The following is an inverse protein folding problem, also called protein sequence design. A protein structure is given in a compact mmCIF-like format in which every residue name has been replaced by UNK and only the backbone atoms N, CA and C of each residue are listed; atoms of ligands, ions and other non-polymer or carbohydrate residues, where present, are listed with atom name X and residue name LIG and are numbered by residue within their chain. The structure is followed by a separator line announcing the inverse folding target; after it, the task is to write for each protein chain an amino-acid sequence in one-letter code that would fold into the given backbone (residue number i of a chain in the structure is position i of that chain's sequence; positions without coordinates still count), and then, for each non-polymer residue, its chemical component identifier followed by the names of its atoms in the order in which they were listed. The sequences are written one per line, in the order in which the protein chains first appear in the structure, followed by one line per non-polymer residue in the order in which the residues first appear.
data_IF_158726508258
#
_entry.id   IF_158726508258
#
_cell.length_a   1.000
_cell.length_b   1.000
_cell.length_c   1.000
_cell.angle_alpha   90.00
_cell.angle_beta   90.00
_cell.angle_gamma   90.00
#
_symmetry.space_group_name_H-M   'P 1'
#
loop_
_entity.id
_entity.type
_entity.pdbx_description
1 polymer ?
#
# COMPACT_ATOMS: atom_id res chain seq x y z
N UNK A 1 18.57 6.26 -3.89
CA UNK A 1 17.72 6.07 -4.31
C UNK A 1 16.63 6.53 -3.69
N UNK A 2 15.14 7.22 -4.04
CA UNK A 2 13.95 7.47 -3.30
C UNK A 2 12.85 6.55 -3.52
N UNK A 3 12.51 5.99 -2.53
CA UNK A 3 11.27 5.05 -2.73
C UNK A 3 10.05 5.07 -1.75
N UNK A 4 8.97 5.17 -2.53
CA UNK A 4 7.93 5.04 -1.94
C UNK A 4 7.31 4.13 -1.81
N UNK A 5 6.56 3.47 -1.41
CA UNK A 5 5.41 2.29 -0.81
C UNK A 5 3.98 2.85 -0.20
N UNK A 6 3.04 2.37 -1.01
CA UNK A 6 1.96 2.11 -0.33
C UNK A 6 1.73 1.11 1.09
N UNK A 7 1.02 1.60 1.89
CA UNK A 7 0.81 0.59 3.07
C UNK A 7 -0.44 -0.40 2.70
N UNK A 8 -1.52 -0.25 2.62
CA UNK A 8 -2.66 -1.08 2.58
C UNK A 8 -2.88 -1.89 1.49
N UNK A 9 -2.87 -3.11 1.50
CA UNK A 9 -2.41 -4.18 0.46
C UNK A 9 -1.18 -4.55 -0.26
N UNK A 10 -0.16 -3.60 0.23
CA UNK A 10 1.24 -3.98 -0.13
C UNK A 10 1.54 -4.14 1.05
N UNK A 11 2.16 -3.54 2.36
CA UNK A 11 2.58 -3.86 3.63
C UNK A 11 1.66 -4.61 4.41
N UNK A 12 0.83 -3.95 4.57
CA UNK A 12 0.10 -4.62 5.51
C UNK A 12 -1.47 -5.31 4.38
N UNK A 13 -2.18 -5.85 5.27
CA UNK A 13 -3.00 -6.85 4.65
C UNK A 13 -4.17 -6.45 5.57
N UNK A 14 -4.28 -5.19 4.57
CA UNK A 14 -6.08 -4.88 4.79
C UNK A 14 -7.09 -5.29 4.62
N UNK A 15 -7.54 -5.56 3.90
CA UNK A 15 -8.60 -6.46 3.34
C UNK A 15 -9.01 -7.50 4.16
N UNK A 16 -7.79 -8.72 4.80
CA UNK A 16 -8.16 -9.49 5.82
C UNK A 16 -8.28 -9.08 6.64
N UNK A 17 -7.89 -7.71 7.24
CA UNK A 17 -7.98 -6.99 8.49
C UNK A 17 -9.36 -6.83 8.50
N UNK A 18 -9.83 -6.48 7.75
CA UNK A 18 -11.44 -6.21 7.48
C UNK A 18 -11.78 -6.81 7.62
N UNK A 19 -12.09 -7.78 7.09
CA UNK A 19 -12.75 -9.44 6.90
C UNK A 19 -12.74 -9.94 8.09
N UNK A 20 -11.83 -9.65 9.11
CA UNK A 20 -11.51 -10.51 10.75
C UNK A 20 -12.28 -9.65 11.43
N UNK A 21 -12.30 -8.31 11.14
CA UNK A 21 -13.37 -7.38 11.84
C UNK A 21 -14.76 -7.52 11.61
N UNK A 22 -15.50 -7.41 10.52
CA UNK A 22 -16.26 -7.78 10.12
C UNK A 22 -17.20 -8.94 10.75
N UNK A 23 -16.30 -9.92 10.13
CA UNK A 23 -16.44 -11.37 11.02
C UNK A 23 -16.27 -11.31 12.22
N UNK A 24 -15.74 -10.94 13.54
CA UNK A 24 -15.97 -10.45 14.74
C UNK A 24 -16.94 -9.59 15.25
N UNK A 25 -17.35 -8.47 14.65
CA UNK A 25 -18.64 -7.76 15.32
C UNK A 25 -19.80 -8.02 14.16
N UNK A 26 -19.66 -9.42 13.32
CA UNK A 26 -20.59 -10.13 12.89
C UNK A 26 -21.76 -8.83 11.97
N UNK A 27 -20.90 -8.35 11.45
CA UNK A 27 -20.96 -7.48 10.64
C UNK A 27 -21.34 -8.79 8.90
N UNK A 28 -22.90 -8.53 8.06
CA UNK A 28 -22.59 -9.45 6.99
C UNK A 28 -21.86 -8.63 5.68
N UNK A 29 -20.78 -9.08 5.33
CA UNK A 29 -19.71 -8.34 4.29
C UNK A 29 -19.53 -9.97 3.33
N UNK A 30 -19.42 -9.60 2.36
CA UNK A 30 -18.42 -10.64 1.19
C UNK A 30 -17.69 -9.81 0.64
N UNK A 31 -16.70 -10.21 0.53
CA UNK A 31 -15.22 -9.92 -0.24
C UNK A 31 -15.40 -10.60 -1.70
N UNK A 32 -15.54 -9.57 -2.83
CA UNK A 32 -15.24 -10.21 -4.36
C UNK A 32 -13.43 -9.31 -4.63
N UNK A 33 -12.14 -10.40 -4.65
CA UNK A 33 -11.23 -10.54 -4.67
C UNK A 33 -10.87 -9.48 -6.05
N UNK A 34 -12.07 -9.48 -6.95
CA UNK A 34 -11.36 -8.53 -8.41
C UNK A 34 -12.16 -7.24 -8.60
N UNK A 35 -12.67 -6.69 -7.04
CA UNK A 35 -12.88 -5.21 -6.91
C UNK A 35 -11.45 -4.24 -5.76
N UNK A 36 -10.99 -3.56 -6.20
CA UNK A 36 -10.08 -3.04 -5.13
C UNK A 36 -10.83 -2.21 -4.48
N UNK A 37 -10.42 -2.73 -3.14
CA UNK A 37 -10.86 -2.07 -1.56
C UNK A 37 -11.75 -2.50 -1.23
N UNK A 38 -11.94 -2.14 0.06
CA UNK A 38 -13.41 -2.37 0.80
C UNK A 38 -14.79 -1.24 0.54
N UNK A 39 -14.28 -0.61 0.16
CA UNK A 39 -15.74 0.67 -0.25
C UNK A 39 -15.95 0.17 -1.26
N UNK A 40 -15.53 -0.68 -2.53
CA UNK A 40 -16.67 -1.31 -3.58
C UNK A 40 -17.03 -1.86 -3.83
N UNK A 41 -16.40 -3.11 -2.54
CA UNK A 41 -17.01 -4.01 -1.87
C UNK A 41 -18.14 -4.00 -0.91
N UNK A 42 -18.19 -2.86 -0.93
CA UNK A 42 -19.23 -2.31 0.34
C UNK A 42 -19.70 -0.62 0.37
N UNK A 43 -20.17 -0.38 -0.95
CA UNK A 43 -20.74 0.89 -0.89
C UNK A 43 -21.57 1.91 -0.18
N UNK A 44 -22.35 1.52 0.28
CA UNK A 44 -23.54 1.56 1.15
C UNK A 44 -23.12 1.73 2.85
N UNK A 45 -21.74 1.56 3.32
CA UNK A 45 -21.39 1.12 4.57
C UNK A 45 -20.26 1.68 5.06
N UNK A 46 -20.14 3.01 4.55
CA UNK A 46 -18.83 3.55 4.73
C UNK A 46 -18.90 3.89 6.75
N UNK A 47 -19.96 4.10 7.19
CA UNK A 47 -19.46 3.71 8.74
C UNK A 47 -19.19 2.68 9.57
N UNK A 48 -19.40 1.50 8.71
CA UNK A 48 -18.70 -0.08 9.11
C UNK A 48 -16.73 0.43 8.80
N UNK A 49 -16.43 1.05 7.32
CA UNK A 49 -14.78 1.16 7.76
C UNK A 49 -14.82 2.09 8.56
N UNK A 50 -15.68 3.22 8.97
CA UNK A 50 -15.40 4.27 9.44
C UNK A 50 -14.99 4.15 11.10
N UNK A 51 -15.89 2.73 11.29
CA UNK A 51 -15.68 1.98 12.45
C UNK A 51 -14.42 1.50 12.93
N UNK A 52 -14.17 0.77 11.75
CA UNK A 52 -12.87 -0.07 11.54
C UNK A 52 -11.77 0.97 11.71
N UNK A 53 -11.42 1.87 11.07
CA UNK A 53 -10.78 2.85 11.30
C UNK A 53 -10.41 3.39 12.50
N UNK A 54 -11.66 3.64 13.48
CA UNK A 54 -11.52 4.74 14.81
C UNK A 54 -11.55 3.48 15.36
N UNK A 55 -11.30 1.80 15.18
CA UNK A 55 -10.95 0.87 16.51
C UNK A 55 -9.66 0.79 16.33
N UNK A 56 -9.24 -0.38 17.29
CA UNK A 56 -7.87 -0.81 17.62
C UNK A 56 -7.43 -1.68 16.53
N UNK A 57 -8.44 -2.40 15.29
CA UNK A 57 -8.15 -2.99 13.93
C UNK A 57 -7.39 -2.57 13.51
N UNK A 58 -7.22 -1.54 13.08
CA UNK A 58 -6.72 -0.72 12.26
C UNK A 58 -5.00 -0.62 12.34
N UNK A 59 -4.82 -0.67 13.65
CA UNK A 59 -3.36 -0.39 14.49
C UNK A 59 -2.85 -2.29 14.79
N UNK A 60 -3.46 -3.09 14.20
CA UNK A 60 -3.55 -4.72 14.31
C UNK A 60 -2.94 -5.21 13.39
N UNK A 61 -3.05 -4.76 11.94
CA UNK A 61 -3.03 -5.34 10.59
C UNK A 61 -1.67 -6.02 10.48
N UNK A 62 -1.91 -7.25 10.25
CA UNK A 62 -0.77 -8.17 9.65
C UNK A 62 0.14 -7.73 8.81
N UNK A 63 1.40 -8.27 8.83
CA UNK A 63 2.29 -7.25 7.56
C UNK A 63 2.04 -8.82 6.55
N UNK A 64 2.15 -8.27 5.35
CA UNK A 64 2.67 -9.58 4.18
C UNK A 64 3.72 -10.08 4.35
N UNK A 65 4.03 -11.55 4.38
CA UNK A 65 5.27 -12.47 4.45
C UNK A 65 6.20 -11.88 4.03
N UNK A 66 7.36 -11.50 4.76
CA UNK A 66 8.79 -10.85 3.71
C UNK A 66 8.41 -8.89 3.94
N UNK A 67 7.55 -8.16 4.02
CA UNK A 67 7.66 -7.22 3.88
C UNK A 67 7.99 -6.15 4.58
N UNK A 68 7.93 -6.36 6.08
CA UNK A 68 9.08 -5.80 7.39
C UNK A 68 10.53 -6.13 7.01
N UNK A 69 10.61 -7.19 6.69
CA UNK A 69 12.39 -7.45 6.58
C UNK A 69 12.68 -6.92 5.32
N UNK A 70 12.01 -6.79 4.54
CA UNK A 70 12.88 -6.43 3.05
C UNK A 70 12.67 -4.74 3.56
N UNK A 71 11.33 -4.18 3.56
CA UNK A 71 11.36 -2.78 4.01
C UNK A 71 12.75 -1.99 4.84
N UNK A 72 12.90 -3.20 6.05
CA UNK A 72 13.99 -2.14 7.05
C UNK A 72 15.32 -2.61 5.97
N UNK A 73 15.52 -3.46 5.44
CA UNK A 73 16.77 -3.97 4.58
C UNK A 73 16.94 -2.40 3.66
N UNK A 74 15.70 -1.97 2.50
CA UNK A 74 15.88 -1.13 2.26
C UNK A 74 16.19 0.10 2.81
N UNK A 75 15.51 0.54 3.92
CA UNK A 75 15.54 1.83 4.94
C UNK A 75 16.61 2.38 5.00
N UNK A 76 17.70 0.74 4.65
CA UNK A 76 19.09 0.62 5.60
C UNK A 76 20.31 1.41 4.80
N UNK A 77 19.85 1.19 3.26
CA UNK A 77 20.13 1.85 1.53
C UNK A 77 19.59 3.44 1.16
N UNK A 78 18.41 3.61 1.27
CA UNK A 78 18.02 4.20 0.67
C UNK A 78 16.68 5.11 1.04
N UNK A 79 16.35 5.92 0.58
CA UNK A 79 15.49 6.72 1.80
C UNK A 79 13.91 6.35 1.28
N UNK A 80 13.41 6.10 1.99
CA UNK A 80 12.17 4.99 2.35
C UNK A 80 10.74 5.63 2.97
N UNK A 81 10.23 6.28 1.80
CA UNK A 81 8.98 6.99 2.60
C UNK A 81 7.44 6.16 2.33
N UNK A 82 6.68 5.90 2.73
CA UNK A 82 5.41 5.05 3.17
C UNK A 82 4.34 6.46 2.95
N UNK A 83 3.66 5.86 1.97
CA UNK A 83 2.19 6.61 1.41
C UNK A 83 0.96 5.71 1.59
N UNK A 84 -0.24 6.60 2.22
CA UNK A 84 -1.43 6.16 2.41
C UNK A 84 -2.86 7.25 2.41
N UNK A 85 -3.58 6.46 1.80
CA UNK A 85 -4.88 6.63 1.96
C UNK A 85 -5.67 6.54 3.11
N UNK A 86 -4.62 6.82 3.96
CA UNK A 86 -5.73 7.07 5.52
C UNK A 86 -5.78 8.81 5.96
N UNK A 87 -6.48 8.63 6.26
CA UNK A 87 -7.03 10.40 6.73
C UNK A 87 -5.83 10.82 8.08
N UNK A 88 -5.05 12.64 7.92
CA UNK A 88 -4.22 12.63 8.65
C UNK A 88 -5.03 12.15 10.22
N UNK A 89 -5.97 11.81 10.75
CA UNK A 89 -6.54 11.33 12.22
C UNK A 89 -6.15 10.23 12.79
N UNK A 90 -5.81 9.42 11.82
CA UNK A 90 -5.39 7.51 11.79
C UNK A 90 -3.56 7.40 11.74
N UNK A 91 -3.03 8.64 11.47
CA UNK A 91 -1.62 8.61 11.56
C UNK A 91 -1.13 8.06 12.34
N UNK A 92 -1.34 8.06 13.89
CA UNK A 92 -0.96 7.55 14.92
C UNK A 92 -1.23 5.61 15.00
N UNK A 93 -1.92 5.37 14.67
CA UNK A 93 -2.57 4.14 14.43
C UNK A 93 -1.70 3.33 13.89
N UNK A 94 -1.29 4.30 12.39
CA UNK A 94 -0.60 3.44 11.65
C UNK A 94 0.80 3.65 11.69
N UNK A 95 1.29 4.65 12.76
CA UNK A 95 2.75 4.65 12.66
C UNK A 95 3.06 3.71 14.12
N UNK A 96 1.79 3.60 15.10
CA UNK A 96 2.08 2.02 16.16
C UNK A 96 2.05 0.68 14.93
N UNK A 97 0.90 0.71 13.94
CA UNK A 97 1.36 -0.81 13.48
C UNK A 97 2.46 -0.79 12.38
N UNK A 98 2.70 0.33 11.87
CA UNK A 98 4.71 0.52 11.39
C UNK A 98 5.59 0.28 12.71
N UNK A 99 5.23 0.08 13.35
CA UNK A 99 6.97 0.60 14.77
C UNK A 99 7.75 -0.24 14.45
N UNK A 100 7.91 -1.62 13.82
CA UNK A 100 8.84 -2.52 13.46
C UNK A 100 9.61 -2.06 12.02
N UNK A 101 9.35 -1.24 11.64
CA UNK A 101 9.25 -0.77 10.12
C UNK A 101 10.69 0.26 10.34
N UNK A 102 11.55 0.63 9.50
CA UNK A 102 12.22 2.05 9.50
C UNK A 102 11.91 2.53 8.21
N UNK A 103 11.95 4.14 8.31
CA UNK A 103 11.30 4.64 6.82
C UNK A 103 11.42 6.10 7.29
N UNK A 104 11.86 7.14 6.87
CA UNK A 104 11.68 8.12 6.28
C UNK A 104 10.59 9.25 7.00
N UNK A 105 9.69 9.32 6.15
CA UNK A 105 7.98 9.70 6.05
C UNK A 105 7.08 8.69 6.20
N UNK A 106 6.29 9.21 7.34
CA UNK A 106 5.01 8.21 7.07
C UNK A 106 3.53 9.20 6.34
N UNK A 107 3.00 9.09 5.67
CA UNK A 107 2.34 10.08 4.94
C UNK A 107 1.19 9.30 5.23
N UNK A 108 0.06 10.22 5.72
CA UNK A 108 -1.27 9.85 6.31
C UNK A 108 -2.30 11.24 5.10
N UNK A 109 -2.32 10.85 4.31
CA UNK A 109 -3.02 12.13 3.13
C UNK A 109 -4.40 12.19 2.64
N UNK A 110 -4.89 11.09 2.84
CA UNK A 110 -6.51 10.77 2.53
C UNK A 110 -6.48 10.04 0.76
N UNK A 111 -7.33 10.25 0.45
CA UNK A 111 -7.60 9.31 -0.70
C UNK A 111 -7.49 10.39 -2.07
N UNK A 112 -7.90 11.64 -1.86
CA UNK A 112 -7.86 12.61 -2.45
C UNK A 112 -6.44 13.30 -3.03
N UNK A 113 -5.62 13.35 -2.39
CA UNK A 113 -4.23 13.93 -1.76
C UNK A 113 -2.90 12.94 -2.09
N UNK A 114 -3.04 11.64 -1.69
CA UNK A 114 -2.14 10.83 -2.41
C UNK A 114 -1.66 10.54 -3.83
N UNK A 115 -2.01 10.92 -4.89
CA UNK A 115 -1.32 10.53 -6.27
C UNK A 115 -0.39 12.35 -6.23
N UNK A 116 -0.99 13.64 -5.99
CA UNK A 116 -0.42 14.67 -5.55
C UNK A 116 0.98 14.95 -4.85
N UNK A 117 0.36 14.19 -3.47
CA UNK A 117 1.63 13.58 -2.61
C UNK A 117 3.18 13.72 -3.10
N UNK A 118 2.95 12.41 -3.59
CA UNK A 118 3.46 11.38 -4.72
C UNK A 118 4.28 11.86 -5.69
N UNK A 119 3.54 12.20 -6.48
CA UNK A 119 4.13 13.03 -7.84
C UNK A 119 4.75 14.48 -7.97
N UNK A 120 4.09 14.99 -6.50
CA UNK A 120 4.58 16.40 -6.35
C UNK A 120 5.51 16.97 -5.69
N UNK A 121 5.41 16.38 -4.34
CA UNK A 121 5.95 16.41 -2.98
C UNK A 121 7.39 15.37 -2.79
N UNK A 122 7.06 14.42 -2.86
CA UNK A 122 7.61 13.27 -2.64
C UNK A 122 8.85 12.74 -3.70
N UNK A 123 8.31 12.93 -5.26
CA UNK A 123 9.11 12.37 -6.46
C UNK A 123 9.85 11.25 -6.40
N UNK A 124 9.20 9.99 -6.32
CA UNK A 124 9.96 9.05 -6.05
C UNK A 124 10.90 8.26 -7.14
N UNK A 125 12.06 7.86 -7.35
CA UNK A 125 12.85 6.67 -8.19
C UNK A 125 11.79 5.54 -8.48
N UNK A 126 11.39 5.17 -7.46
CA UNK A 126 10.44 3.60 -7.49
C UNK A 126 8.76 4.31 -6.71
N UNK A 127 7.94 3.54 -7.39
CA UNK A 127 6.81 3.68 -6.46
C UNK A 127 6.13 1.80 -6.19
N UNK A 128 6.10 1.43 -5.12
CA UNK A 128 5.21 -0.12 -4.96
C UNK A 128 3.69 0.75 -4.46
N UNK A 129 3.24 0.31 -5.08
CA UNK A 129 1.60 0.18 -5.34
C UNK A 129 0.50 -0.50 -5.89
N UNK A 130 -1.11 -1.25 -4.99
CA UNK A 130 -1.94 -2.28 -5.56
C UNK A 130 -3.03 -1.57 -6.57
N UNK A 131 -3.26 -0.12 -6.40
CA UNK A 131 -4.23 0.17 -7.12
C UNK A 131 -4.11 0.66 -8.01
N UNK A 132 -5.15 0.38 -9.51
CA UNK A 132 -4.72 0.05 -10.47
C UNK A 132 -4.82 1.19 -11.37
N UNK A 133 -5.93 2.37 -10.79
CA UNK A 133 -5.74 3.50 -10.65
C UNK A 133 -4.49 4.86 -10.56
N UNK A 134 -3.82 4.36 -9.34
CA UNK A 134 -2.96 4.91 -9.10
C UNK A 134 -1.30 4.94 -9.98
N UNK A 135 -1.32 3.16 -10.08
CA UNK A 135 -0.61 2.37 -10.70
C UNK A 135 -0.01 3.34 -12.32
N UNK A 136 -1.18 3.44 -13.37
CA UNK A 136 -1.60 3.89 -14.11
C UNK A 136 -0.94 5.93 -14.14
N UNK A 137 -1.46 5.93 -13.24
CA UNK A 137 -1.19 7.68 -13.19
C UNK A 137 0.32 8.16 -12.73
N UNK A 138 0.83 6.81 -11.79
CA UNK A 138 2.51 7.28 -11.69
C UNK A 138 3.31 6.56 -12.59
N UNK A 139 2.99 5.84 -13.66
CA UNK A 139 3.60 5.57 -14.39
C UNK A 139 3.94 6.63 -15.36
N UNK A 140 2.28 7.48 -15.79
CA UNK A 140 1.95 8.38 -16.61
C UNK A 140 3.21 9.76 -16.26
N UNK A 141 3.03 9.79 -14.88
CA UNK A 141 3.75 10.81 -14.59
C UNK A 141 5.20 10.62 -14.52
N UNK A 142 5.98 9.25 -15.28
CA UNK A 142 7.04 8.76 -15.33
C UNK A 142 7.76 8.36 -14.32
N UNK A 143 7.50 7.70 -13.45
CA UNK A 143 7.82 7.39 -11.60
C UNK A 143 7.63 5.60 -12.26
N UNK A 144 9.01 4.88 -12.02
CA UNK A 144 8.68 3.68 -11.97
C UNK A 144 7.93 3.30 -11.32
N UNK A 145 6.86 1.93 -11.24
CA UNK A 145 6.10 1.34 -10.47
C UNK A 145 6.49 0.31 -10.54
N UNK A 146 6.40 -0.62 -9.32
CA UNK A 146 6.26 -2.11 -9.13
C UNK A 146 5.05 -2.50 -8.38
N UNK A 147 4.13 -3.54 -8.53
CA UNK A 147 3.28 -3.96 -8.05
C UNK A 147 3.35 -5.06 -7.40
N UNK A 148 2.61 -6.07 -6.22
CA UNK A 148 2.25 -6.86 -5.70
C UNK A 148 1.07 -7.87 -6.84
N UNK A 149 1.61 -8.67 -7.18
CA UNK A 149 0.36 -9.48 -8.55
C UNK A 149 -0.37 -10.49 -7.47
N UNK A 150 -0.14 -10.78 -6.12
CA UNK A 150 -1.17 -11.42 -5.32
C UNK A 150 -2.78 -11.05 -5.37
N UNK A 151 -3.09 -9.60 -5.82
CA UNK A 151 -4.52 -9.10 -5.91
C UNK A 151 -5.18 -9.31 -7.32
N UNK A 152 -5.93 -9.85 -7.40
CA UNK A 152 -6.88 -10.21 -8.49
C UNK A 152 -7.00 -8.94 -9.51
N UNK A 153 -7.56 -7.90 -8.76
CA UNK A 153 -7.77 -6.80 -9.47
C UNK A 153 -6.59 -5.92 -10.04
N UNK A 154 -5.62 -6.37 -10.03
CA UNK A 154 -4.02 -5.67 -10.33
C UNK A 154 -3.64 -6.47 -11.88
N UNK A 155 -4.23 -7.49 -12.36
CA UNK A 155 -4.24 -7.92 -13.39
C UNK A 155 -4.52 -7.01 -15.02
N UNK A 156 -3.58 -7.41 -15.66
CA UNK A 156 -3.33 -6.81 -16.59
C UNK A 156 -2.67 -4.89 -16.59
N UNK A 157 -2.26 -5.16 -15.33
CA UNK A 157 -1.22 -3.79 -14.99
C UNK A 157 0.13 -4.21 -15.04
N UNK A 158 0.78 -4.77 -15.78
CA UNK A 158 1.66 -5.53 -16.37
C UNK A 158 2.28 -4.59 -17.41
N UNK A 159 1.64 -4.32 -17.88
CA UNK A 159 1.70 -2.80 -19.00
C UNK A 159 2.22 -1.71 -18.67
N UNK A 160 1.90 -1.38 -17.51
CA UNK A 160 2.23 -0.32 -16.92
C UNK A 160 2.92 -0.35 -15.65
N UNK A 161 3.64 -1.58 -14.84
CA UNK A 161 4.35 -1.58 -14.09
C UNK A 161 4.80 -3.20 -13.97
N UNK A 162 5.94 -3.14 -13.12
CA UNK A 162 6.67 -4.58 -12.77
C UNK A 162 5.87 -5.15 -11.84
N UNK A 163 5.28 -6.64 -12.00
CA UNK A 163 4.82 -7.50 -11.21
C UNK A 163 6.11 -7.77 -9.84
N UNK A 164 5.55 -8.15 -9.34
CA UNK A 164 6.74 -9.27 -8.12
C UNK A 164 5.04 -10.08 -7.14
N UNK A 165 5.73 -11.17 -7.02
CA UNK A 165 4.98 -12.16 -6.59
C UNK A 165 4.91 -12.55 -4.48
N UNK A 166 6.37 -12.62 -4.51
CA UNK A 166 6.93 -12.44 -3.13
C UNK A 166 8.25 -11.15 -2.91
N UNK A 167 8.45 -10.27 -1.58
CA UNK A 167 8.69 -9.52 -1.09
C UNK A 167 10.56 -9.69 -1.46
N UNK A 168 10.83 -10.88 -0.81
CA UNK A 168 12.34 -10.87 -1.68
C UNK A 168 12.41 -10.66 -3.11
N UNK A 169 11.66 -10.79 -3.56
CA UNK A 169 12.01 -10.11 -5.30
C UNK A 169 12.42 -8.82 -5.82
N UNK A 170 11.54 -7.88 -4.43
CA UNK A 170 12.14 -6.37 -4.67
C UNK A 170 13.25 -5.59 -4.87
N UNK A 171 14.58 -6.18 -3.97
CA UNK A 171 15.79 -5.67 -4.12
C UNK A 171 16.11 -5.81 -5.52
N UNK A 172 16.28 -6.62 -6.11
CA UNK A 172 16.60 -7.22 -7.31
C UNK A 172 15.86 -6.59 -8.35
N UNK A 173 14.36 -6.67 -8.67
CA UNK A 173 13.75 -5.25 -9.32
C UNK A 173 14.41 -4.01 -9.09
N UNK A 174 14.89 -3.54 -7.62
CA UNK A 174 15.30 -2.03 -8.03
C UNK A 174 16.92 -1.82 -8.44
N UNK A 175 17.39 -3.31 -8.47
CA UNK A 175 18.90 -3.11 -8.62
C UNK A 175 19.14 -3.18 -10.63
N UNK A 176 18.03 -4.13 -11.57
CA UNK A 176 17.87 -4.23 -12.43
C UNK A 176 17.59 -3.07 -13.65
N UNK A 177 17.64 -1.95 -12.85
CA UNK A 177 17.39 -0.82 -13.56
C UNK A 177 18.79 0.40 -14.08
N UNK A 178 19.45 -0.09 -13.14
CA UNK A 178 20.81 0.78 -13.05
C UNK A 178 21.60 0.27 -14.23
N UNK A 179 21.40 -0.87 -14.95
CA UNK A 179 22.40 -1.62 -15.95
C UNK A 179 22.00 -1.29 -17.55
N UNK A 180 20.94 -0.37 -17.97
CA UNK A 180 20.56 0.06 -18.76
C UNK A 180 20.91 1.61 -19.67
N UNK A 181 21.72 1.55 -19.46
CA UNK A 181 22.86 2.60 -20.46
C UNK A 181 22.63 2.34 -21.74
#
# INVERSE_FOLDING_TARGET
MIICSDVDGVILNYIQGFIDFTRKEKIPYSHNPELYGVIRNFPDNLEVRDQFHSGEYLSQLKFYDGSMEILNMLASKHELHLVTALEPEQSKKRAENLKMVNYTTLHCVGDDRKEETVVEEIQPDVMIEDRPELIEAFHRAGIRVIFPDWHPYTKGMERFATPFSLWNEVPDLLHNSLTTD
#
